data_IF_092131285603
#
_entry.id   IF_092131285603
#
_cell.length_a   1.000
_cell.length_b   1.000
_cell.length_c   1.000
_cell.angle_alpha   90.00
_cell.angle_beta   90.00
_cell.angle_gamma   90.00
#
_symmetry.space_group_name_H-M   'P 1'
#
loop_
_entity.id
_entity.type
_entity.pdbx_description
1 polymer ?
#
# COMPACT_ATOMS: atom_id res chain seq x y z
N UNK A 1 -15.53 13.95 -19.09
CA UNK A 1 -15.48 14.20 -17.59
C UNK A 1 -14.47 13.03 -17.27
N UNK A 2 -14.20 12.96 -16.28
CA UNK A 2 -13.09 12.00 -15.39
C UNK A 2 -13.88 11.13 -15.16
N UNK A 3 -13.20 9.98 -15.39
CA UNK A 3 -13.95 8.64 -14.95
C UNK A 3 -13.62 8.70 -13.57
N UNK A 4 -14.68 8.53 -12.78
CA UNK A 4 -15.08 8.39 -11.16
C UNK A 4 -15.50 7.04 -10.35
N UNK A 5 -15.07 6.01 -9.69
CA UNK A 5 -15.71 5.11 -9.10
C UNK A 5 -15.85 5.55 -8.04
N UNK A 6 -17.36 5.21 -7.26
CA UNK A 6 -17.88 5.55 -6.09
C UNK A 6 -18.57 4.04 -5.53
N UNK A 7 -17.74 3.73 -4.64
CA UNK A 7 -18.85 2.80 -3.29
C UNK A 7 -19.21 3.60 -2.55
N UNK A 8 -20.72 3.09 -2.79
CA UNK A 8 -21.36 3.10 -1.84
C UNK A 8 -21.76 2.12 -0.70
N UNK A 9 -21.73 2.14 0.64
CA UNK A 9 -22.26 0.91 1.51
C UNK A 9 -21.97 2.21 2.56
N UNK A 10 -23.71 2.35 2.50
CA UNK A 10 -24.23 2.73 4.59
C UNK A 10 -23.72 2.27 5.67
N UNK A 11 -23.01 0.78 5.75
CA UNK A 11 -23.08 0.04 6.79
C UNK A 11 -21.60 0.87 7.18
N UNK A 12 -20.69 1.05 6.11
CA UNK A 12 -18.97 1.45 6.37
C UNK A 12 -19.51 2.30 7.44
N UNK A 13 -19.50 3.37 7.64
CA UNK A 13 -19.98 4.25 9.02
C UNK A 13 -20.10 3.70 10.43
N UNK A 14 -20.65 2.50 9.92
CA UNK A 14 -21.00 1.71 11.62
C UNK A 14 -19.33 1.53 12.26
N UNK A 15 -18.59 1.31 11.48
CA UNK A 15 -16.91 0.83 11.72
C UNK A 15 -16.31 0.72 13.14
N UNK A 16 -16.73 0.10 14.20
CA UNK A 16 -15.78 0.40 15.31
C UNK A 16 -16.25 1.11 16.17
N UNK A 17 -17.39 1.21 16.71
CA UNK A 17 -17.87 2.01 18.09
C UNK A 17 -17.04 1.60 19.77
N UNK A 18 -16.26 0.40 19.36
CA UNK A 18 -15.97 -0.22 20.47
C UNK A 18 -14.68 0.88 20.84
N UNK A 19 -14.18 1.20 22.06
CA UNK A 19 -13.52 1.50 23.39
C UNK A 19 -11.85 0.40 23.13
N UNK A 20 -12.17 -0.79 22.36
CA UNK A 20 -11.24 -1.77 22.56
C UNK A 20 -10.54 -1.96 21.32
N UNK A 21 -8.75 -1.89 21.07
CA UNK A 21 -8.46 -2.25 20.04
C UNK A 21 -8.67 -3.77 19.42
N UNK A 22 -9.42 -3.72 18.32
CA UNK A 22 -9.86 -4.93 17.95
C UNK A 22 -8.67 -6.21 17.40
N UNK A 23 -7.66 -5.39 16.96
CA UNK A 23 -6.48 -5.92 16.46
C UNK A 23 -5.30 -6.38 17.44
N UNK A 24 -5.17 -6.21 18.91
CA UNK A 24 -4.58 -6.79 19.55
C UNK A 24 -4.54 -7.87 19.94
N UNK A 25 -3.46 -8.81 19.92
CA UNK A 25 -3.59 -9.99 20.61
C UNK A 25 -4.68 -10.36 21.77
N UNK A 26 -5.08 -11.27 22.01
CA UNK A 26 -6.45 -11.73 23.14
C UNK A 26 -7.69 -10.83 22.26
N UNK A 27 -7.92 -10.33 21.76
CA UNK A 27 -9.27 -9.54 21.20
C UNK A 27 -9.53 -10.57 19.58
N UNK A 28 -8.99 -11.32 19.07
CA UNK A 28 -9.18 -11.70 17.51
C UNK A 28 -10.51 -12.35 18.05
N UNK A 29 -11.29 -12.74 18.58
CA UNK A 29 -12.95 -13.02 18.48
C UNK A 29 -13.62 -11.74 18.05
N UNK A 30 -13.07 -10.50 18.30
CA UNK A 30 -13.26 -9.09 17.79
C UNK A 30 -13.37 -8.47 16.12
N UNK A 31 -12.66 -9.69 15.59
CA UNK A 31 -12.58 -9.86 14.24
C UNK A 31 -13.09 -10.66 13.73
N UNK A 32 -13.51 -10.95 12.07
CA UNK A 32 -13.41 -12.40 11.33
C UNK A 32 -12.31 -13.07 11.70
N UNK A 33 -12.75 -14.39 11.68
CA UNK A 33 -11.72 -15.31 11.38
C UNK A 33 -10.91 -15.19 10.37
N UNK A 34 -9.35 -15.17 11.39
CA UNK A 34 -8.14 -14.92 10.27
C UNK A 34 -7.77 -16.15 9.02
N UNK A 35 -8.24 -16.15 7.88
CA UNK A 35 -7.92 -16.69 6.75
C UNK A 35 -6.73 -16.38 6.40
N UNK A 36 -5.20 -15.75 7.45
CA UNK A 36 -3.97 -16.73 7.23
C UNK A 36 -3.35 -15.54 8.26
N UNK A 37 -2.68 -16.42 9.41
CA UNK A 37 -1.87 -15.99 10.51
C UNK A 37 -0.40 -16.56 9.83
N UNK A 38 0.14 -15.55 10.07
CA UNK A 38 2.01 -16.00 9.98
C UNK A 38 2.62 -16.17 11.59
N UNK A 39 2.62 -17.13 11.87
CA UNK A 39 3.29 -17.57 13.18
C UNK A 39 4.59 -18.18 13.10
N UNK A 40 5.72 -17.34 13.80
CA UNK A 40 7.19 -18.43 13.85
C UNK A 40 7.09 -19.26 14.74
N UNK A 41 7.65 -20.55 14.30
CA UNK A 41 7.54 -21.38 15.07
C UNK A 41 8.66 -22.53 14.69
N UNK A 42 9.65 -22.54 15.98
CA UNK A 42 10.81 -23.39 15.72
C UNK A 42 11.79 -22.80 14.72
N UNK A 43 12.09 -21.65 14.56
CA UNK A 43 12.72 -20.97 13.76
C UNK A 43 12.37 -20.98 12.38
N UNK A 44 11.27 -21.53 11.50
CA UNK A 44 10.46 -21.17 10.71
C UNK A 44 9.19 -20.28 11.22
N UNK A 45 8.64 -19.62 9.76
CA UNK A 45 7.17 -19.33 9.59
C UNK A 45 6.27 -20.10 9.27
N UNK A 46 5.42 -20.52 10.07
CA UNK A 46 4.32 -21.25 9.60
C UNK A 46 2.80 -20.44 9.39
N UNK A 47 1.96 -20.87 8.41
CA UNK A 47 0.83 -20.54 7.60
C UNK A 47 -0.64 -21.00 8.63
N UNK A 48 -1.33 -20.47 9.71
CA UNK A 48 -2.35 -20.81 10.19
C UNK A 48 -3.56 -20.30 9.83
N UNK A 49 -4.81 -20.85 10.10
CA UNK A 49 -6.05 -19.99 10.15
C UNK A 49 -6.78 -20.38 11.16
N UNK A 50 -7.58 -19.34 11.80
CA UNK A 50 -8.38 -19.93 12.69
C UNK A 50 -9.73 -20.74 12.60
N UNK A 51 -10.33 -21.34 13.30
CA UNK A 51 -11.38 -22.27 13.74
C UNK A 51 -12.34 -21.27 13.97
N UNK A 52 -13.78 -21.82 14.21
CA UNK A 52 -14.59 -22.26 15.25
C UNK A 52 -14.41 -22.08 16.62
N UNK A 53 -13.88 -23.02 16.75
CA UNK A 53 -13.12 -23.23 18.14
C UNK A 53 -11.89 -23.15 18.75
N UNK A 54 -10.98 -22.53 18.01
CA UNK A 54 -9.72 -21.88 18.24
C UNK A 54 -8.87 -20.88 17.25
N UNK A 55 -8.85 -19.24 18.45
CA UNK A 55 -7.63 -18.37 17.27
C UNK A 55 -6.46 -18.83 17.26
N UNK A 56 -5.64 -18.43 16.74
CA UNK A 56 -4.03 -18.99 16.47
C UNK A 56 -3.50 -17.47 17.43
N UNK A 57 -3.02 -17.86 17.82
CA UNK A 57 -2.00 -17.23 19.03
C UNK A 57 -0.40 -17.34 18.60
N UNK A 58 -0.07 -16.04 19.15
CA UNK A 58 1.54 -15.57 19.07
C UNK A 58 1.72 -15.77 17.43
N UNK A 59 0.67 -14.51 16.46
CA UNK A 59 0.94 -14.29 15.43
C UNK A 59 1.84 -13.26 14.89
N UNK A 60 2.73 -13.38 14.43
CA UNK A 60 3.87 -12.16 13.60
C UNK A 60 2.46 -11.42 12.87
N UNK A 61 1.89 -11.40 11.88
CA UNK A 61 0.79 -10.79 10.84
C UNK A 61 -0.17 -11.84 11.06
N UNK A 62 -1.58 -11.28 10.72
CA UNK A 62 -2.70 -11.70 10.82
C UNK A 62 -3.63 -10.97 9.71
N UNK A 63 -4.20 -12.02 9.07
CA UNK A 63 -5.24 -11.49 7.78
C UNK A 63 -6.41 -12.30 7.94
N UNK A 64 -7.67 -11.13 8.06
CA UNK A 64 -9.12 -11.55 7.92
C UNK A 64 -10.04 -10.29 7.02
N UNK A 65 -10.96 -11.19 6.87
CA UNK A 65 -12.51 -10.61 5.98
C UNK A 65 -12.46 -9.41 6.79
N UNK A 66 -12.58 -7.79 6.20
CA UNK A 66 -13.21 -6.91 7.15
C UNK A 66 -14.74 -7.04 7.59
N UNK A 67 -15.10 -6.76 8.90
CA UNK A 67 -16.71 -6.76 9.28
C UNK A 67 -17.10 -5.99 8.78
N UNK A 68 -16.66 -4.33 8.06
CA UNK A 68 -17.53 -3.65 7.57
C UNK A 68 -17.03 -3.57 6.14
N UNK A 69 -16.65 -4.16 5.52
CA UNK A 69 -16.37 -4.59 4.02
C UNK A 69 -17.15 -3.31 2.92
N UNK A 70 -15.82 -2.74 2.38
CA UNK A 70 -16.26 -1.90 0.96
C UNK A 70 -16.52 -2.79 0.14
N UNK A 71 -16.24 -3.87 -0.11
CA UNK A 71 -16.72 -4.71 -1.40
C UNK A 71 -16.75 -6.11 -0.85
N UNK A 72 -18.24 -6.43 -1.07
CA UNK A 72 -18.40 -8.39 -0.55
C UNK A 72 -18.61 -9.03 -2.26
N UNK A 73 -18.45 -10.49 -1.70
CA UNK A 73 -18.86 -11.57 -2.60
C UNK A 73 -19.92 -11.60 -2.69
N UNK A 74 -20.71 -11.10 -1.53
CA UNK A 74 -22.02 -12.04 -1.66
C UNK A 74 -22.54 -10.57 -1.62
N UNK A 75 -23.05 -9.83 -2.86
CA UNK A 75 -23.65 -8.85 -3.48
C UNK A 75 -25.16 -9.07 -4.51
N UNK A 76 -25.92 -8.30 -4.31
CA UNK A 76 -26.60 -8.60 -5.44
C UNK A 76 -26.79 -7.86 -6.75
N UNK A 77 -26.74 -8.71 -8.22
CA UNK A 77 -26.48 -8.51 -9.06
C UNK A 77 -27.58 -7.10 -10.08
N UNK A 78 -27.40 -6.15 -9.20
CA UNK A 78 -28.27 -4.74 -9.47
C UNK A 78 -26.77 -4.16 -10.57
N UNK A 79 -27.44 -3.65 -11.93
CA UNK A 79 -26.80 -2.94 -12.87
C UNK A 79 -27.84 -1.78 -13.24
N UNK A 80 -27.12 -0.66 -13.74
CA UNK A 80 -27.97 0.34 -14.89
C UNK A 80 -27.10 0.72 -15.42
N UNK A 81 -27.93 1.55 -16.76
CA UNK A 81 -26.95 1.36 -17.95
C UNK A 81 -27.07 3.27 -17.95
N UNK A 82 -26.44 4.02 -18.84
CA UNK A 82 -26.94 5.18 -19.32
C UNK A 82 -27.83 5.88 -18.75
N UNK A 83 -27.96 7.18 -18.39
CA UNK A 83 -26.70 7.82 -18.46
C UNK A 83 -26.08 7.60 -16.77
N UNK A 84 -26.36 6.70 -15.82
CA UNK A 84 -26.16 6.47 -14.43
C UNK A 84 -26.04 4.85 -14.43
N UNK A 85 -23.90 5.00 -14.50
CA UNK A 85 -23.83 3.32 -14.82
C UNK A 85 -23.71 2.97 -13.16
N UNK A 86 -24.31 1.90 -12.66
CA UNK A 86 -23.95 1.51 -11.61
C UNK A 86 -23.50 -0.02 -11.92
N UNK A 87 -22.33 -0.64 -10.90
CA UNK A 87 -22.34 -2.28 -10.83
C UNK A 87 -22.28 -2.77 -9.83
N UNK A 88 -22.34 -4.09 -9.14
CA UNK A 88 -22.46 -4.49 -7.85
C UNK A 88 -20.41 -4.01 -7.35
N UNK A 89 -20.58 -4.27 -6.05
CA UNK A 89 -19.63 -3.65 -5.75
C UNK A 89 -18.60 -5.27 -5.10
N UNK A 90 -18.61 -6.00 -6.08
CA UNK A 90 -18.08 -7.32 -5.77
C UNK A 90 -16.57 -7.16 -5.86
N UNK A 91 -16.12 -8.35 -4.70
CA UNK A 91 -14.73 -7.73 -4.34
C UNK A 91 -14.25 -8.96 -3.06
N UNK A 92 -13.25 -8.70 -2.63
CA UNK A 92 -12.55 -9.51 -1.06
C UNK A 92 -12.22 -7.99 -0.56
N UNK A 93 -12.73 -7.64 0.80
CA UNK A 93 -11.84 -6.89 1.61
C UNK A 93 -11.24 -7.38 2.95
N UNK A 94 -9.53 -7.16 2.55
CA UNK A 94 -8.70 -7.87 3.81
C UNK A 94 -8.10 -6.99 4.27
N UNK A 95 -8.32 -7.16 5.86
CA UNK A 95 -7.30 -6.44 6.53
C UNK A 95 -6.17 -7.31 7.14
N UNK A 96 -5.02 -7.00 6.87
CA UNK A 96 -3.56 -7.21 6.95
C UNK A 96 -3.30 -6.48 8.69
N UNK A 97 -3.40 -7.11 9.57
CA UNK A 97 -2.40 -6.54 10.45
C UNK A 97 -1.04 -6.89 10.87
N UNK A 98 -0.23 -5.95 11.13
CA UNK A 98 0.84 -5.63 10.42
C UNK A 98 1.95 -6.23 11.31
N UNK A 99 1.12 -5.61 12.78
CA UNK A 99 2.19 -5.96 14.03
C UNK A 99 1.26 -6.12 14.82
N UNK A 100 2.14 -7.76 16.12
CA UNK A 100 0.98 -7.50 17.35
C UNK A 100 0.89 -6.95 18.52
N UNK A 101 2.20 -5.53 18.50
CA UNK A 101 2.17 -4.93 19.03
C UNK A 101 1.50 -3.38 18.64
N UNK A 102 0.90 -3.22 19.42
CA UNK A 102 -0.16 -1.85 19.04
C UNK A 102 0.52 -0.27 19.50
N UNK A 103 1.78 -0.71 19.92
CA UNK A 103 2.57 0.85 20.66
C UNK A 103 3.31 1.33 19.25
N UNK A 104 3.73 0.27 18.02
CA UNK A 104 4.55 0.18 16.84
C UNK A 104 3.48 0.97 15.82
N UNK A 105 3.83 1.81 15.03
CA UNK A 105 3.30 1.90 13.47
C UNK A 105 4.01 1.14 12.52
N UNK A 106 3.58 1.82 11.35
CA UNK A 106 4.57 1.08 10.18
C UNK A 106 5.59 2.10 9.52
N UNK A 107 6.05 3.02 10.45
CA UNK A 107 7.29 3.59 10.51
C UNK A 107 8.20 3.10 11.47
N UNK A 108 7.89 2.34 12.36
CA UNK A 108 8.31 1.64 13.67
C UNK A 108 8.45 0.35 13.88
N UNK A 109 7.70 -0.79 12.84
CA UNK A 109 8.10 -2.31 13.00
C UNK A 109 9.31 -2.66 12.23
N UNK A 110 10.25 -3.44 12.77
CA UNK A 110 11.18 -3.37 12.07
C UNK A 110 11.33 -4.35 10.74
N UNK A 111 12.68 -4.77 10.16
CA UNK A 111 13.19 -5.01 8.76
C UNK A 111 12.47 -6.88 8.64
N UNK A 112 12.52 -7.18 9.57
CA UNK A 112 11.86 -8.57 9.62
C UNK A 112 10.56 -8.77 9.38
N UNK A 113 9.77 -7.65 10.79
CA UNK A 113 8.01 -7.26 10.18
C UNK A 113 7.91 -6.87 9.19
N UNK A 114 8.68 -6.33 8.61
CA UNK A 114 8.36 -6.10 7.41
C UNK A 114 8.33 -6.71 5.97
N UNK A 115 9.44 -7.64 6.48
CA UNK A 115 9.21 -8.67 5.40
C UNK A 115 8.51 -9.86 5.29
N UNK A 116 8.08 -10.08 6.81
CA UNK A 116 6.61 -10.73 6.77
C UNK A 116 5.59 -10.53 5.96
N UNK A 117 4.71 -9.13 6.46
CA UNK A 117 4.02 -8.53 5.97
C UNK A 117 4.10 -8.51 4.51
N UNK A 118 5.06 -7.92 3.66
CA UNK A 118 5.48 -7.82 2.39
C UNK A 118 5.14 -9.72 1.91
N UNK A 119 5.44 -10.73 2.42
CA UNK A 119 5.66 -12.03 2.22
C UNK A 119 3.79 -12.15 2.22
N UNK A 120 2.81 -12.41 3.60
CA UNK A 120 1.54 -11.81 3.41
C UNK A 120 1.23 -11.95 2.39
N UNK A 121 1.52 -10.21 2.34
CA UNK A 121 0.69 -9.20 0.92
C UNK A 121 0.71 -9.90 -0.20
N UNK A 122 2.08 -10.28 -0.54
CA UNK A 122 2.46 -11.26 -1.86
C UNK A 122 1.76 -12.79 -2.37
N UNK A 123 1.69 -13.69 -0.79
CA UNK A 123 0.76 -14.56 -1.09
C UNK A 123 -0.91 -14.27 -1.32
N UNK A 124 -1.24 -13.36 -0.41
CA UNK A 124 -3.23 -12.91 -0.56
C UNK A 124 -3.04 -12.33 -2.04
N UNK A 125 -2.29 -11.66 -2.44
CA UNK A 125 -2.30 -11.01 -3.57
C UNK A 125 -2.44 -12.56 -5.03
N UNK A 126 -1.19 -13.21 -4.95
CA UNK A 126 -1.33 -14.40 -5.56
C UNK A 126 -2.37 -15.68 -5.54
N UNK A 127 -3.63 -15.63 -4.45
CA UNK A 127 -4.42 -15.99 -3.48
C UNK A 127 -5.53 -15.42 -5.04
N UNK A 128 -5.84 -14.24 -4.53
CA UNK A 128 -6.54 -13.00 -4.71
C UNK A 128 -7.29 -13.60 -6.80
N UNK A 129 -6.14 -13.26 -7.29
CA UNK A 129 -5.77 -13.13 -8.72
C UNK A 129 -6.06 -14.81 -9.08
N UNK A 130 -6.33 -15.74 -8.47
CA UNK A 130 -6.81 -16.84 -9.00
C UNK A 130 -8.13 -16.46 -8.59
N UNK A 131 -9.49 -15.92 -7.80
CA UNK A 131 -10.19 -15.67 -7.78
C UNK A 131 -11.16 -15.13 -8.95
N UNK A 132 -12.48 -15.65 -9.27
CA UNK A 132 -13.59 -15.54 -10.33
C UNK A 132 -13.86 -14.22 -10.64
N UNK A 133 -13.71 -13.24 -11.04
CA UNK A 133 -14.13 -11.56 -11.04
C UNK A 133 -13.61 -10.64 -10.36
N UNK A 134 -12.03 -11.18 -10.03
CA UNK A 134 -11.20 -10.31 -9.66
C UNK A 134 -9.88 -9.91 -11.11
N UNK A 135 -10.12 -8.47 -11.02
CA UNK A 135 -9.35 -7.94 -12.16
C UNK A 135 -8.41 -6.96 -11.47
N UNK A 136 -8.05 -6.20 -10.63
CA UNK A 136 -7.37 -5.79 -9.73
C UNK A 136 -7.24 -5.90 -8.36
N UNK A 137 -6.21 -5.53 -7.59
CA UNK A 137 -6.15 -6.11 -6.20
C UNK A 137 -5.30 -4.50 -5.61
N UNK A 138 -5.72 -3.61 -5.16
CA UNK A 138 -5.56 -2.68 -3.88
C UNK A 138 -4.82 -2.96 -2.75
N UNK A 139 -3.76 -2.25 -3.02
CA UNK A 139 -3.09 -2.86 -1.52
C UNK A 139 -2.74 -1.13 -1.00
N UNK A 140 -3.24 -0.39 -0.21
CA UNK A 140 -2.56 0.35 0.79
C UNK A 140 -2.71 0.65 2.61
N UNK A 141 -2.32 1.46 2.89
CA UNK A 141 -2.31 2.14 3.91
C UNK A 141 -2.28 3.24 4.68
N UNK A 142 -2.97 3.14 5.93
CA UNK A 142 -3.69 4.61 6.51
C UNK A 142 -2.96 5.00 7.49
N UNK A 143 -1.84 5.21 7.83
CA UNK A 143 -0.74 5.84 9.20
C UNK A 143 -1.43 7.21 10.13
N UNK A 144 -2.11 6.98 10.97
CA UNK A 144 -2.41 8.23 11.79
C UNK A 144 -3.87 8.68 11.52
N UNK A 145 -4.20 9.21 12.14
CA UNK A 145 -5.76 9.62 12.49
C UNK A 145 -6.07 10.99 11.09
N UNK A 146 -5.31 11.39 10.95
CA UNK A 146 -5.43 12.57 9.79
C UNK A 146 -5.39 11.41 8.27
N UNK A 147 -4.83 10.73 8.29
CA UNK A 147 -4.94 9.40 7.24
C UNK A 147 -5.90 8.95 6.69
N UNK A 148 -7.32 8.97 8.11
CA UNK A 148 -8.27 8.20 7.76
C UNK A 148 -8.00 6.78 8.42
N UNK A 149 -7.21 6.37 9.22
CA UNK A 149 -6.94 5.32 9.81
C UNK A 149 -8.24 5.29 10.85
N UNK A 150 -8.91 4.55 10.94
CA UNK A 150 -10.37 4.11 11.99
C UNK A 150 -9.79 3.32 12.78
N UNK A 151 -8.39 2.16 13.23
CA UNK A 151 -7.92 1.63 14.26
C UNK A 151 -6.42 2.10 14.50
N UNK A 152 -6.42 2.61 15.52
CA UNK A 152 -4.97 3.20 15.67
C UNK A 152 -3.80 1.93 16.25
N UNK A 153 -3.63 1.22 15.02
CA UNK A 153 -2.67 -0.01 15.03
C UNK A 153 -2.23 -0.27 13.77
N UNK A 154 -0.94 -1.14 13.50
CA UNK A 154 -0.27 -0.61 12.59
C UNK A 154 -0.70 -1.67 11.54
N UNK A 155 -1.71 -1.66 10.45
CA UNK A 155 -2.51 -2.62 9.34
C UNK A 155 -2.32 -1.76 8.11
N UNK A 156 -2.85 -2.96 7.25
CA UNK A 156 -3.02 -2.21 5.49
C UNK A 156 -3.95 -2.84 5.33
N UNK A 157 -4.89 -2.19 4.25
CA UNK A 157 -6.14 -2.82 3.84
C UNK A 157 -5.61 -3.69 2.16
N UNK A 158 -6.46 -4.22 1.83
CA UNK A 158 -6.07 -5.46 0.65
C UNK A 158 -7.38 -5.44 -0.09
N UNK A 159 -7.73 -5.06 -1.25
CA UNK A 159 -9.17 -4.99 -1.76
C UNK A 159 -8.92 -5.59 -3.22
N UNK A 160 -10.11 -6.15 -3.83
CA UNK A 160 -10.10 -6.65 -5.05
C UNK A 160 -11.03 -6.18 -5.76
N UNK A 161 -11.34 -5.90 -6.83
CA UNK A 161 -12.13 -5.76 -8.04
C UNK A 161 -12.49 -5.98 -9.01
N UNK A 162 -13.44 -6.20 -9.91
CA UNK A 162 -14.16 -6.44 -11.13
C UNK A 162 -13.36 -5.95 -12.07
N UNK A 163 -13.11 -4.75 -11.84
CA UNK A 163 -12.41 -3.55 -12.86
C UNK A 163 -11.41 -2.71 -12.36
N UNK A 164 -10.41 -2.46 -13.27
CA UNK A 164 -9.08 -1.52 -13.01
C UNK A 164 -9.35 -0.03 -12.60
N UNK A 165 -8.85 0.32 -11.39
CA UNK A 165 -8.80 1.64 -10.97
C UNK A 165 -9.05 2.53 -12.05
N UNK A 166 -9.08 3.68 -12.09
CA UNK A 166 -9.12 4.59 -13.08
C UNK A 166 -7.64 4.94 -13.15
N UNK A 167 -6.83 5.68 -12.29
CA UNK A 167 -5.79 5.90 -12.05
C UNK A 167 -4.83 4.87 -12.77
N UNK A 168 -5.16 3.84 -12.55
CA UNK A 168 -4.23 2.70 -12.69
C UNK A 168 -4.18 2.61 -14.22
N UNK A 169 -5.41 2.86 -14.88
CA UNK A 169 -5.73 2.18 -15.93
C UNK A 169 -4.93 3.53 -17.00
N UNK A 170 -5.42 4.52 -16.77
CA UNK A 170 -4.77 5.61 -17.31
C UNK A 170 -3.22 6.06 -17.38
N UNK A 171 -2.39 5.54 -15.94
CA UNK A 171 -0.99 4.93 -15.45
C UNK A 171 -0.72 4.05 -17.02
N UNK A 172 -1.07 2.78 -17.13
CA UNK A 172 -1.06 1.65 -18.05
C UNK A 172 -1.18 2.39 -19.11
N UNK A 173 -2.01 3.23 -19.73
CA UNK A 173 -2.48 3.56 -21.34
C UNK A 173 -1.12 4.66 -21.64
N UNK A 174 -0.83 5.41 -20.73
CA UNK A 174 0.24 6.52 -20.78
C UNK A 174 1.84 5.89 -21.13
N UNK A 175 1.75 4.63 -19.74
CA UNK A 175 2.90 3.90 -20.77
C UNK A 175 3.15 3.50 -21.67
N UNK A 176 2.00 2.33 -21.96
CA UNK A 176 2.25 1.21 -23.37
C UNK A 176 1.95 2.56 -24.47
N UNK A 177 1.71 4.12 -24.14
CA UNK A 177 1.41 5.05 -25.20
C UNK A 177 3.26 5.37 -25.67
N UNK A 178 3.74 5.73 -24.63
CA UNK A 178 5.17 6.00 -24.57
C UNK A 178 5.77 4.82 -24.96
N UNK A 179 5.88 3.35 -25.22
CA UNK A 179 6.55 2.48 -25.05
C UNK A 179 6.58 2.11 -26.89
N UNK A 180 4.97 2.20 -27.28
CA UNK A 180 4.74 2.19 -28.37
C UNK A 180 5.82 3.06 -29.07
N UNK A 181 5.68 4.44 -28.98
CA UNK A 181 5.93 5.63 -30.05
C UNK A 181 7.61 5.83 -29.72
N UNK A 182 8.06 5.44 -28.23
CA UNK A 182 9.38 5.91 -28.37
C UNK A 182 10.07 4.78 -28.00
N UNK A 183 9.68 3.32 -27.55
CA UNK A 183 10.51 1.91 -27.44
C UNK A 183 10.73 1.99 -26.23
N UNK A 184 10.50 2.79 -25.54
CA UNK A 184 11.06 2.53 -23.88
C UNK A 184 9.75 2.52 -22.44
N UNK A 185 10.10 2.03 -21.36
CA UNK A 185 9.41 1.82 -21.00
C UNK A 185 9.73 3.32 -19.22
N UNK A 186 8.48 4.17 -19.72
CA UNK A 186 8.43 5.36 -19.00
C UNK A 186 9.46 5.64 -17.37
N UNK A 187 8.33 4.42 -16.62
CA UNK A 187 8.87 4.35 -15.36
C UNK A 187 10.37 3.79 -15.44
N UNK A 188 10.88 3.21 -15.67
CA UNK A 188 12.15 2.42 -16.16
C UNK A 188 13.27 4.05 -16.55
N UNK A 189 12.76 4.73 -17.43
CA UNK A 189 13.61 5.85 -17.86
C UNK A 189 13.33 7.30 -16.37
N UNK A 190 12.50 7.29 -15.70
CA UNK A 190 12.54 7.85 -14.77
C UNK A 190 13.21 7.71 -13.28
N UNK A 191 13.19 5.98 -13.59
CA UNK A 191 14.06 5.36 -12.23
C UNK A 191 15.67 5.80 -12.53
N UNK A 192 15.77 5.42 -14.14
CA UNK A 192 17.44 5.84 -14.13
C UNK A 192 17.88 7.43 -14.23
N UNK A 193 16.90 8.37 -14.43
CA UNK A 193 16.93 9.99 -14.11
C UNK A 193 17.33 10.42 -12.58
N UNK A 194 16.44 9.44 -12.09
CA UNK A 194 16.59 9.88 -10.28
C UNK A 194 17.61 9.69 -9.51
N UNK A 195 18.33 8.43 -9.99
CA UNK A 195 19.32 7.67 -9.91
C UNK A 195 20.77 8.44 -9.49
N UNK A 196 20.66 9.28 -8.45
CA UNK A 196 22.21 9.77 -8.41
C UNK A 196 21.18 11.25 -8.68
N UNK A 197 20.29 11.69 -8.73
CA UNK A 197 19.46 12.99 -8.74
C UNK A 197 19.46 13.82 -7.43
N UNK A 198 19.09 14.81 -8.13
CA UNK A 198 18.98 15.58 -6.86
C UNK A 198 17.43 15.43 -6.08
N UNK A 199 16.40 14.82 -6.42
CA UNK A 199 15.26 14.11 -5.88
C UNK A 199 15.44 12.97 -5.39
N UNK A 200 16.31 11.89 -5.55
CA UNK A 200 16.63 11.16 -4.50
C UNK A 200 16.61 11.14 -3.48
N UNK A 201 15.81 10.27 -2.23
CA UNK A 201 16.06 10.18 -0.74
C UNK A 201 16.91 8.80 -0.45
N UNK A 202 16.80 7.75 -0.97
CA UNK A 202 17.59 6.55 -0.76
C UNK A 202 17.72 5.74 -1.95
N UNK A 203 18.59 4.54 -1.65
CA UNK A 203 18.22 3.79 -2.82
C UNK A 203 19.11 2.26 -2.06
N UNK A 204 18.86 1.21 -2.58
CA UNK A 204 19.51 -0.35 -1.99
C UNK A 204 20.04 -0.70 -3.15
N UNK A 205 20.29 -2.04 -2.97
CA UNK A 205 20.73 -2.89 -4.25
C UNK A 205 19.34 -3.16 -5.24
N UNK A 206 18.36 -3.05 -5.19
CA UNK A 206 16.79 -3.66 -5.90
C UNK A 206 15.87 -2.33 -6.01
N UNK A 207 15.92 -1.59 -5.05
CA UNK A 207 15.11 -0.14 -5.14
C UNK A 207 15.89 1.18 -4.88
N UNK A 208 15.06 1.99 -5.58
CA UNK A 208 14.93 3.42 -5.65
C UNK A 208 13.81 4.36 -4.49
N UNK A 209 13.91 5.06 -3.96
CA UNK A 209 13.14 6.19 -3.11
C UNK A 209 13.28 7.50 -3.69
N UNK A 210 12.61 8.25 -4.30
CA UNK A 210 12.70 9.76 -5.37
C UNK A 210 11.21 10.44 -4.07
N UNK A 211 11.54 11.80 -4.84
CA UNK A 211 10.69 12.43 -4.86
C UNK A 211 9.97 13.15 -6.07
N UNK A 212 8.75 12.93 -6.76
CA UNK A 212 8.40 12.75 -7.87
C UNK A 212 8.67 13.98 -8.34
N UNK A 213 8.95 14.16 -9.85
CA UNK A 213 8.96 15.75 -10.23
C UNK A 213 7.69 17.13 -10.09
N UNK A 214 6.78 16.14 -9.99
CA UNK A 214 5.30 16.88 -9.56
C UNK A 214 4.50 16.04 -8.56
N UNK A 215 5.20 16.18 -7.60
CA UNK A 215 3.98 15.78 -6.42
C UNK A 215 2.63 16.81 -6.01
N UNK A 216 1.72 15.49 -5.57
CA UNK A 216 0.33 15.95 -5.48
C UNK A 216 0.36 16.19 -3.73
N UNK A 217 1.31 15.98 -3.11
CA UNK A 217 1.07 16.37 -1.90
C UNK A 217 2.65 16.94 -1.11
N UNK A 218 3.01 17.99 -0.37
CA UNK A 218 4.23 18.04 -0.11
C UNK A 218 4.95 16.75 0.70
N UNK A 219 5.99 16.54 0.35
CA UNK A 219 7.61 15.62 0.91
C UNK A 219 6.59 14.35 0.45
N UNK A 220 5.65 13.86 -0.91
CA UNK A 220 5.65 12.81 -1.33
C UNK A 220 6.45 12.36 -1.98
N UNK A 221 6.92 10.94 -1.86
CA UNK A 221 8.17 10.23 -2.71
C UNK A 221 7.50 8.83 -2.70
N UNK A 222 7.96 8.22 -3.89
CA UNK A 222 7.97 7.07 -4.50
C UNK A 222 9.29 5.89 -4.27
N UNK A 223 8.90 4.74 -4.10
CA UNK A 223 9.89 3.55 -4.23
C UNK A 223 9.48 2.52 -5.18
N UNK A 224 10.52 2.43 -6.17
CA UNK A 224 10.30 1.72 -7.43
C UNK A 224 11.31 0.83 -6.82
N UNK A 225 11.28 -0.41 -7.65
CA UNK A 225 11.91 -1.28 -8.56
C UNK A 225 12.74 -0.91 -9.23
N UNK A 226 14.30 -0.69 -8.85
CA UNK A 226 15.24 -0.36 -10.18
C UNK A 226 15.43 -1.33 -11.52
N UNK A 227 15.21 -2.25 -11.18
CA UNK A 227 14.99 -3.41 -12.68
C UNK A 227 13.68 -3.38 -12.97
N UNK A 228 13.13 -3.13 -14.34
CA UNK A 228 11.81 -3.50 -14.89
C UNK A 228 11.25 -4.07 -14.68
N UNK A 229 9.75 -4.25 -13.89
CA UNK A 229 8.85 -5.21 -13.46
C UNK A 229 7.74 -5.17 -13.64
N UNK A 230 6.81 -5.66 -13.56
CA UNK A 230 5.10 -5.84 -13.49
C UNK A 230 4.75 -6.29 -12.59
N UNK A 231 5.09 -7.21 -11.89
CA UNK A 231 4.60 -8.24 -10.91
C UNK A 231 4.99 -8.28 -9.39
N UNK A 232 4.57 -7.55 -8.86
CA UNK A 232 4.79 -7.76 -7.07
C UNK A 232 4.85 -8.91 -6.66
N UNK A 233 3.90 -10.14 -7.13
CA UNK A 233 3.66 -11.32 -6.58
C UNK A 233 4.77 -12.33 -7.24
N UNK A 234 6.00 -11.69 -8.33
CA UNK A 234 6.95 -12.74 -8.51
C UNK A 234 8.09 -12.41 -8.00
N UNK A 235 8.49 -11.18 -7.34
CA UNK A 235 9.17 -10.69 -6.83
C UNK A 235 9.85 -11.75 -5.41
N UNK A 236 11.38 -12.13 -5.81
CA UNK A 236 12.13 -12.85 -4.51
C UNK A 236 12.42 -12.77 -3.35
N UNK A 237 12.25 -13.70 -2.35
CA UNK A 237 12.50 -13.15 -1.23
C UNK A 237 13.53 -12.24 -0.87
N UNK A 238 14.91 -12.26 -1.62
CA UNK A 238 15.72 -11.46 -1.36
C UNK A 238 15.03 -9.69 -2.21
N UNK A 239 14.53 -10.12 -2.61
CA UNK A 239 13.99 -8.46 -3.30
C UNK A 239 12.75 -7.97 -2.21
N UNK A 240 12.17 -8.70 -1.20
CA UNK A 240 10.87 -8.82 -0.72
C UNK A 240 11.81 -7.80 1.00
N UNK A 241 13.22 -9.14 0.95
CA UNK A 241 14.16 -8.10 2.02
C UNK A 241 14.33 -7.19 2.17
N UNK A 242 14.63 -6.45 0.74
CA UNK A 242 15.64 -5.24 0.30
C UNK A 242 14.25 -4.12 0.02
N UNK A 243 13.47 -4.45 -0.09
CA UNK A 243 11.91 -3.77 -0.34
C UNK A 243 11.66 -3.27 1.20
N UNK A 244 11.37 -4.28 1.99
CA UNK A 244 11.45 -4.21 3.25
C UNK A 244 12.34 -2.87 4.39
N UNK A 245 13.86 -3.21 3.72
CA UNK A 245 14.68 -2.60 4.43
C UNK A 245 14.39 -1.28 3.89
N UNK A 246 14.45 -0.83 2.69
CA UNK A 246 14.31 0.31 2.36
C UNK A 246 12.67 1.54 2.71
N UNK A 247 11.55 0.38 2.53
CA UNK A 247 10.47 0.88 3.25
C UNK A 247 10.42 1.50 5.21
N UNK A 248 11.18 0.45 6.11
CA UNK A 248 11.47 0.80 7.00
C UNK A 248 12.33 2.53 7.12
N UNK A 249 13.37 2.19 6.07
CA UNK A 249 14.44 3.26 6.57
C UNK A 249 13.57 5.25 6.10
N UNK A 250 12.73 4.63 4.99
CA UNK A 250 12.12 5.49 4.22
C UNK A 250 11.01 6.25 5.14
N UNK A 251 9.89 5.17 5.57
CA UNK A 251 9.17 5.66 6.79
C UNK A 251 9.33 5.83 7.83
N UNK A 252 10.54 5.42 8.30
CA UNK A 252 11.00 6.25 9.55
C UNK A 252 12.11 7.52 9.58
N UNK A 253 12.19 7.67 8.23
CA UNK A 253 12.83 8.88 8.13
C UNK A 253 11.87 10.29 7.86
N UNK A 254 10.84 9.25 7.31
CA UNK A 254 9.40 10.76 7.13
C UNK A 254 9.69 10.90 8.57
N UNK A 255 8.88 10.00 9.58
CA UNK A 255 8.36 9.89 11.13
C UNK A 255 9.20 10.64 11.58
N UNK A 256 10.32 10.55 11.41
CA UNK A 256 11.55 11.62 12.45
C UNK A 256 11.59 13.02 11.58
N UNK A 257 11.60 13.40 10.28
CA UNK A 257 11.70 14.36 9.67
C UNK A 257 10.46 15.09 9.58
N UNK A 258 9.36 14.90 9.87
CA UNK A 258 8.12 15.55 10.03
C UNK A 258 7.10 15.34 11.37
N UNK A 259 8.05 14.69 12.61
CA UNK A 259 7.65 15.04 14.00
C UNK A 259 5.81 13.89 13.73
N UNK A 260 6.12 12.70 13.30
CA UNK A 260 5.24 11.43 13.05
C UNK A 260 3.98 12.37 12.46
N UNK A 261 4.18 12.77 11.25
CA UNK A 261 3.26 13.10 10.74
C UNK A 261 2.30 11.75 10.01
N UNK A 262 1.16 12.16 9.70
CA UNK A 262 -0.08 11.07 9.56
C UNK A 262 0.37 11.23 7.87
N UNK A 263 0.23 9.59 7.19
CA UNK A 263 0.44 9.61 6.14
C UNK A 263 -0.56 8.02 5.57
N UNK A 264 -0.73 8.42 3.96
CA UNK A 264 -0.98 7.25 3.50
C UNK A 264 -0.13 6.60 2.06
N UNK A 265 0.34 5.19 2.45
CA UNK A 265 0.56 4.78 1.00
C UNK A 265 -0.17 3.57 0.48
N UNK A 266 0.25 3.47 -0.81
CA UNK A 266 -0.66 2.63 -1.90
C UNK A 266 0.57 2.01 -2.95
N UNK A 267 0.24 0.71 -3.10
CA UNK A 267 0.97 -0.06 -4.25
C UNK A 267 0.46 0.39 -5.60
N UNK A 268 0.76 1.11 -6.50
CA UNK A 268 0.52 0.78 -7.88
C UNK A 268 0.86 -0.52 -8.53
N UNK A 269 -0.27 -1.48 -8.62
CA UNK A 269 0.23 -2.87 -9.10
C UNK A 269 -0.37 -3.00 -10.48
N UNK A 270 0.37 -3.66 -11.55
CA UNK A 270 0.20 -4.32 -12.07
C UNK A 270 -1.19 -5.13 -12.47
N UNK A 271 -2.07 -5.03 -13.22
CA UNK A 271 -3.39 -5.71 -13.20
C UNK A 271 -2.42 -6.94 -13.62
N UNK A 272 -2.68 -8.01 -13.21
CA UNK A 272 -2.04 -9.28 -13.46
C UNK A 272 -3.22 -10.30 -14.45
N UNK A 273 -4.37 -9.32 -15.31
CA UNK A 273 -5.00 -9.99 -15.82
C UNK A 273 -4.81 -10.08 -17.60
N UNK A 274 -4.89 -11.49 -18.53
CA UNK A 274 -4.71 -11.79 -19.35
C UNK A 274 -4.48 -10.74 -20.34
N UNK A 275 -4.01 -10.10 -21.54
CA UNK A 275 -3.75 -8.87 -21.89
C UNK A 275 -3.91 -7.37 -21.48
N UNK A 276 -3.83 -7.55 -20.10
CA UNK A 276 -3.78 -6.55 -19.45
C UNK A 276 -3.05 -5.17 -19.91
N UNK A 277 -2.66 -4.12 -20.14
CA UNK A 277 -1.54 -2.88 -20.14
C UNK A 277 -0.69 -2.85 -19.35
N UNK A 278 -0.03 -3.28 -18.98
CA UNK A 278 1.24 -3.31 -17.41
C UNK A 278 1.88 -2.68 -17.29
N UNK A 279 2.32 -2.00 -16.27
CA UNK A 279 2.70 -1.07 -15.46
C UNK A 279 3.96 -1.61 -14.56
N UNK A 280 5.35 -0.73 -14.57
CA UNK A 280 5.95 -0.46 -13.94
C UNK A 280 5.71 -0.39 -12.17
N UNK A 281 5.91 -1.70 -11.38
CA UNK A 281 4.94 -1.39 -10.00
C UNK A 281 5.90 -0.56 -8.90
N UNK A 282 5.14 -0.04 -7.99
CA UNK A 282 5.80 1.28 -7.35
C UNK A 282 4.83 1.40 -6.29
N UNK A 283 5.28 1.95 -5.28
CA UNK A 283 4.80 2.40 -3.89
C UNK A 283 4.81 3.83 -3.84
N UNK A 284 3.88 4.11 -3.69
CA UNK A 284 3.72 5.53 -3.64
C UNK A 284 3.29 6.28 -1.82
N UNK A 285 3.79 7.28 -1.17
CA UNK A 285 3.54 7.78 -0.22
C UNK A 285 3.54 9.23 0.44
N UNK A 286 1.68 8.86 0.99
CA UNK A 286 1.35 10.71 0.52
C UNK A 286 1.68 11.46 2.03
N UNK A 287 2.36 11.98 2.49
CA UNK A 287 2.29 12.69 3.89
C UNK A 287 0.94 13.89 3.88
N UNK A 288 0.34 13.66 5.01
CA UNK A 288 -0.59 14.68 5.26
C UNK A 288 -0.68 16.06 5.64
N UNK A 289 0.42 16.69 5.37
CA UNK A 289 0.89 17.97 5.92
C UNK A 289 -0.37 19.26 6.16
N UNK A 290 -1.40 19.10 5.71
CA UNK A 290 -2.30 20.21 4.87
C UNK A 290 -3.47 19.53 4.24
N UNK A 291 -4.82 19.68 4.54
CA UNK A 291 -5.85 19.44 3.79
C UNK A 291 -6.11 19.67 2.22
N UNK A 292 -5.97 19.50 1.02
CA UNK A 292 -6.56 20.09 0.13
C UNK A 292 -7.61 20.54 -0.15
N UNK A 293 -7.45 21.96 -0.49
CA UNK A 293 -8.46 23.32 -0.91
C UNK A 293 -9.42 23.01 -1.83
N UNK A 294 -9.89 24.03 -2.66
CA UNK A 294 -10.67 23.75 -3.20
C UNK A 294 -10.10 24.13 -4.80
N UNK A 295 -8.64 24.01 -5.01
CA UNK A 295 -8.05 23.95 -6.01
C UNK A 295 -7.55 22.93 -6.45
N UNK A 296 -7.18 21.12 -5.38
CA UNK A 296 -6.70 20.71 -5.27
C UNK A 296 -8.41 19.57 -5.97
N UNK A 297 -9.34 19.69 -5.12
CA UNK A 297 -10.60 19.13 -5.24
C UNK A 297 -10.98 19.70 -6.45
N UNK A 298 -11.31 20.47 -6.98
CA UNK A 298 -12.17 21.43 -8.04
C UNK A 298 -11.48 21.24 -9.46
N UNK A 299 -9.60 21.24 -9.78
CA UNK A 299 -9.27 21.36 -10.34
C UNK A 299 -7.98 20.71 -10.70
N UNK A 300 -7.81 19.50 -9.88
CA UNK A 300 -6.81 18.99 -9.89
C UNK A 300 -5.15 19.74 -9.85
N UNK A 301 -5.18 21.21 -9.56
CA UNK A 301 -3.89 21.59 -9.57
C UNK A 301 -3.31 21.62 -7.87
N UNK A 302 -2.39 21.01 -8.12
CA UNK A 302 -1.70 20.93 -6.59
C UNK A 302 -0.68 21.95 -6.02
N UNK A 303 -1.18 22.35 -4.80
CA UNK A 303 -0.10 23.47 -4.55
C UNK A 303 0.96 22.41 -3.33
N UNK A 304 2.16 22.94 -3.09
CA UNK A 304 3.11 22.55 -2.49
C UNK A 304 3.93 23.50 -2.01
N UNK A 305 4.39 24.17 -0.76
CA UNK A 305 4.94 24.83 0.14
C UNK A 305 6.63 24.25 0.01
N UNK A 306 6.93 22.78 -0.58
CA UNK A 306 8.38 22.46 -0.33
C UNK A 306 8.90 22.15 -1.78
N UNK A 307 9.75 22.13 -2.37
CA UNK A 307 10.14 21.75 -3.23
C UNK A 307 10.75 19.97 -3.48
N UNK A 308 10.65 19.07 -4.23
CA UNK A 308 10.60 18.04 -4.47
C UNK A 308 11.94 17.68 -4.31
N UNK A 309 12.71 18.78 -4.63
CA UNK A 309 14.40 18.34 -4.28
C UNK A 309 14.62 18.90 -2.72
N UNK A 310 14.25 19.93 -2.27
CA UNK A 310 14.37 20.25 -0.92
C UNK A 310 13.52 19.13 0.08
N UNK A 311 12.60 18.42 0.10
CA UNK A 311 12.09 17.04 0.28
C UNK A 311 12.46 16.14 0.35
N UNK A 312 13.19 15.88 -0.46
CA UNK A 312 14.12 14.99 -1.01
C UNK A 312 15.67 14.59 -0.29
N UNK A 313 16.18 16.07 0.05
CA UNK A 313 17.29 16.14 0.81
C UNK A 313 16.74 16.01 2.10
N UNK A 314 15.93 16.61 2.95
CA UNK A 314 15.25 16.40 4.22
C UNK A 314 15.05 14.56 4.57
N UNK A 315 13.99 14.28 3.73
CA UNK A 315 14.05 13.01 3.88
C UNK A 315 15.09 12.01 3.80
N UNK A 316 15.91 12.13 2.71
CA UNK A 316 17.36 11.70 2.00
C UNK A 316 18.27 11.91 3.68
N UNK A 317 18.48 12.85 4.47
CA UNK A 317 19.03 12.85 5.21
C UNK A 317 18.80 11.57 7.22
N UNK A 318 17.30 12.20 6.91
CA UNK A 318 16.56 11.29 8.09
C UNK A 318 16.82 9.69 7.17
N UNK A 319 16.12 9.77 6.33
CA UNK A 319 16.41 8.08 6.06
C UNK A 319 17.78 7.53 5.99
N UNK A 320 18.76 7.76 5.59
CA UNK A 320 20.22 7.50 5.80
C UNK A 320 20.65 7.58 7.22
N UNK A 321 20.16 8.16 8.11
CA UNK A 321 20.04 7.93 9.76
C UNK A 321 19.33 6.86 9.86
N UNK A 322 18.15 6.70 9.57
CA UNK A 322 17.37 5.59 10.08
C UNK A 322 17.75 3.88 9.71
N UNK A 323 18.70 3.95 7.98
CA UNK A 323 19.59 2.71 7.60
C UNK A 323 20.49 2.91 8.01
N UNK A 324 21.03 3.54 8.86
CA UNK A 324 22.92 3.57 9.21
C UNK A 324 22.44 3.24 10.85
N UNK A 325 21.42 3.24 11.62
CA UNK A 325 21.08 2.60 12.87
C UNK A 325 20.48 1.52 12.61
N UNK A 326 19.71 1.13 11.18
CA UNK A 326 19.44 -0.24 11.45
C UNK A 326 20.06 -1.32 10.91
N UNK A 327 21.08 -1.10 10.17
CA UNK A 327 22.36 -1.83 9.98
C UNK A 327 23.63 -1.90 10.89
N UNK A 328 22.99 -1.09 11.94
CA UNK A 328 24.01 -1.09 12.80
C UNK A 328 25.30 -0.18 12.66
N UNK A 329 25.48 0.67 11.47
CA UNK A 329 26.43 1.32 11.38
C UNK A 329 26.73 2.74 11.97
N UNK A 330 27.28 3.23 12.91
CA UNK A 330 27.55 4.24 13.44
C UNK A 330 28.04 5.36 12.82
#
# INVERSE_FOLDING_TARGET
>A
MVDRFVIVNPESGKMFETKKNPFKPGNESMTNLSVLSLVAKDGMLQRLQDTEDDYVKNWAVRVFESKSPAVSVDVDDSYSDYPLYSEPSYGYHYIIVASPDPKLTLSTIDIEQWSNVLVVVQDRLRWLYTQKGVSYVAVYADQGIDAGTVVDHPHLNMMSFPSIPPIIEEEANSSHKILNEKGVYPMSQLVDMEAGGPRQILQTEGFIAFCPWAPSHPYEFWICPKKHTTSFSKISQKEINDLALILRATLGGLSKSMKNVSYNFAFHLSPEKKNSKQIHWHIEVYPITTPWSGLEKGYGIFYSDVSPEQAAKELGTASRKELSALVGIE
#
